data_IF_534838487692
#
_entry.id   IF_534838487692
#
_cell.length_a   1.000
_cell.length_b   1.000
_cell.length_c   1.000
_cell.angle_alpha   90.00
_cell.angle_beta   90.00
_cell.angle_gamma   90.00
#
_symmetry.space_group_name_H-M   'P 1'
#
loop_
_entity.id
_entity.type
_entity.pdbx_description
1 polymer ?
#
# COMPACT_ATOMS: atom_id res chain seq x y z
N UNK A 1 -7.32 29.12 11.81
CA UNK A 1 -8.76 28.52 12.16
C UNK A 1 -8.54 27.47 13.52
N UNK A 2 -9.13 27.77 14.27
CA UNK A 2 -9.27 27.21 15.60
C UNK A 2 -8.03 25.93 15.41
N UNK A 3 -7.05 25.68 16.11
CA UNK A 3 -6.17 24.32 16.68
C UNK A 3 -7.08 23.40 17.18
N UNK A 4 -8.34 22.76 17.10
CA UNK A 4 -9.02 21.81 17.18
C UNK A 4 -8.05 20.79 17.01
N UNK A 5 -7.11 20.43 18.54
CA UNK A 5 -6.55 19.30 18.60
C UNK A 5 -6.99 18.08 18.43
N UNK A 6 -7.25 17.43 17.40
CA UNK A 6 -7.31 16.26 17.39
C UNK A 6 -6.34 15.16 17.11
N UNK A 7 -7.13 13.63 17.62
CA UNK A 7 -5.59 12.51 18.09
C UNK A 7 -6.79 11.48 17.35
N UNK A 8 -6.18 11.07 16.21
CA UNK A 8 -6.26 9.96 14.95
C UNK A 8 -6.62 8.98 15.91
N UNK A 9 -6.57 8.36 16.92
CA UNK A 9 -6.94 7.31 17.32
C UNK A 9 -8.14 7.36 18.44
N UNK A 10 -8.19 8.68 18.55
CA UNK A 10 -9.20 8.77 19.83
C UNK A 10 -10.72 9.27 19.06
N UNK A 11 -10.92 10.15 18.26
CA UNK A 11 -11.32 11.04 17.84
C UNK A 11 -12.49 10.17 16.85
N UNK A 12 -13.84 11.00 16.71
CA UNK A 12 -14.64 10.00 16.26
C UNK A 12 -14.75 9.87 14.59
N UNK A 13 -14.54 8.72 13.96
CA UNK A 13 -15.06 8.61 12.84
C UNK A 13 -15.54 9.62 11.49
N UNK A 14 -17.12 10.46 12.54
CA UNK A 14 -17.82 11.13 11.72
C UNK A 14 -16.40 12.99 11.62
N UNK A 15 -15.85 12.99 12.89
CA UNK A 15 -14.85 14.25 12.85
C UNK A 15 -13.83 14.15 12.44
N UNK A 16 -13.50 12.63 11.95
CA UNK A 16 -12.40 12.76 10.98
C UNK A 16 -12.48 12.47 9.27
N UNK A 17 -13.89 12.44 9.37
CA UNK A 17 -14.02 12.69 7.89
C UNK A 17 -14.39 13.92 7.57
N UNK A 18 -15.07 14.90 8.21
CA UNK A 18 -15.36 15.61 8.48
C UNK A 18 -14.16 17.02 8.09
N UNK A 19 -12.77 16.38 8.77
CA UNK A 19 -11.39 16.41 8.78
C UNK A 19 -11.12 16.49 7.05
N UNK A 20 -11.39 15.37 6.64
CA UNK A 20 -11.08 15.12 5.20
C UNK A 20 -11.54 16.18 4.73
N UNK A 21 -12.55 16.38 4.29
CA UNK A 21 -13.14 17.29 3.51
C UNK A 21 -13.05 18.34 3.61
N UNK A 22 -12.65 19.64 4.70
CA UNK A 22 -12.40 20.48 4.90
C UNK A 22 -10.82 20.46 4.67
N UNK A 23 -10.04 20.07 4.73
CA UNK A 23 -8.84 19.86 4.50
C UNK A 23 -8.27 19.44 2.80
N UNK A 24 -9.52 19.08 2.15
CA UNK A 24 -9.50 18.35 0.94
C UNK A 24 -9.50 20.25 0.24
N UNK A 25 -10.37 20.56 0.67
CA UNK A 25 -11.04 22.13 0.41
C UNK A 25 -10.26 23.06 0.24
N UNK A 26 -9.27 22.67 1.38
CA UNK A 26 -7.72 23.73 1.30
C UNK A 26 -7.06 23.57 1.05
N UNK A 27 -7.00 22.77 -0.36
CA UNK A 27 -5.85 22.15 -1.43
C UNK A 27 -4.94 21.09 -0.48
N UNK A 28 -5.24 20.79 0.27
CA UNK A 28 -4.58 19.47 1.14
C UNK A 28 -4.13 18.18 0.00
N UNK A 29 -4.76 18.24 -0.76
CA UNK A 29 -4.55 16.75 -1.84
C UNK A 29 -3.06 16.86 -2.19
N UNK A 30 -2.35 15.47 -1.35
CA UNK A 30 -0.80 16.04 -1.92
C UNK A 30 -0.42 14.69 -3.03
N UNK A 31 -2.04 14.04 -3.48
CA UNK A 31 -1.50 12.44 -4.17
C UNK A 31 -2.73 12.09 -4.82
N UNK A 32 -2.72 11.37 -5.74
CA UNK A 32 -4.22 10.89 -6.37
C UNK A 32 -5.12 11.67 -7.38
N UNK A 33 -6.21 11.96 -7.60
CA UNK A 33 -6.71 12.97 -8.63
C UNK A 33 -8.35 13.06 -7.92
N UNK A 34 -9.04 14.11 -8.16
CA UNK A 34 -10.59 14.27 -7.51
C UNK A 34 -11.59 13.07 -8.38
N UNK A 35 -11.94 12.49 -7.35
CA UNK A 35 -13.09 11.08 -8.25
C UNK A 35 -12.28 9.98 -8.08
N UNK A 36 -10.97 9.92 -7.56
CA UNK A 36 -10.76 8.49 -7.29
C UNK A 36 -9.39 8.36 -5.99
N UNK A 37 -9.01 7.47 -5.67
CA UNK A 37 -8.20 7.35 -4.70
C UNK A 37 -7.56 9.05 -4.49
N UNK A 38 -7.63 9.29 -2.93
CA UNK A 38 -7.07 10.47 -2.52
C UNK A 38 -5.80 10.56 -1.87
N UNK A 39 -4.69 11.36 -1.33
CA UNK A 39 -4.20 11.19 -0.54
C UNK A 39 -3.89 13.05 0.44
N UNK A 40 -4.19 12.47 1.57
CA UNK A 40 -4.57 14.81 1.88
C UNK A 40 -3.99 14.37 2.74
N UNK A 41 -2.85 15.57 3.04
CA UNK A 41 -2.02 16.05 4.07
C UNK A 41 -2.94 16.64 5.66
N UNK A 42 -2.88 16.12 6.63
CA UNK A 42 -3.53 16.40 7.57
C UNK A 42 -2.85 17.32 8.50
N UNK A 43 -1.44 16.89 8.62
CA UNK A 43 -0.58 17.78 9.55
C UNK A 43 0.70 17.32 8.95
N UNK A 44 1.77 17.92 9.93
CA UNK A 44 3.27 17.80 9.34
C UNK A 44 3.55 16.24 9.70
N UNK A 45 2.62 15.07 10.51
CA UNK A 45 3.23 14.07 10.70
C UNK A 45 1.76 13.26 10.34
N UNK A 46 0.52 13.59 9.65
CA UNK A 46 -0.12 12.16 9.45
C UNK A 46 -0.71 12.85 8.05
N UNK A 47 -1.18 11.81 7.20
CA UNK A 47 -2.17 11.87 5.63
C UNK A 47 -2.99 11.23 5.65
N UNK A 48 -3.98 11.10 5.10
CA UNK A 48 -5.00 9.74 5.34
C UNK A 48 -5.21 9.65 3.54
N UNK A 49 -4.81 8.97 3.35
CA UNK A 49 -5.59 7.65 1.96
C UNK A 49 -7.07 7.18 1.94
N UNK A 50 -7.89 8.00 1.20
CA UNK A 50 -9.00 7.81 1.01
C UNK A 50 -9.41 7.80 -0.62
N UNK A 51 -10.57 6.76 -0.31
CA UNK A 51 -11.57 6.49 -1.56
C UNK A 51 -12.05 4.82 -1.71
N UNK A 52 -12.77 4.71 -2.67
CA UNK A 52 -12.95 3.37 -3.43
C UNK A 52 -12.18 2.86 -3.79
N UNK A 53 -11.65 1.48 -2.54
CA UNK A 53 -10.37 0.79 -3.13
C UNK A 53 -9.23 0.66 -1.99
N UNK A 54 -9.31 1.39 -1.11
CA UNK A 54 -8.41 1.90 -0.07
C UNK A 54 -8.92 0.92 0.94
N UNK A 55 -8.60 -0.27 1.06
CA UNK A 55 -9.22 -1.37 1.76
C UNK A 55 -7.87 -1.71 3.00
N UNK A 56 -8.72 -2.56 3.85
CA UNK A 56 -8.57 -3.24 4.90
C UNK A 56 -7.52 -4.08 5.10
N UNK A 57 -7.03 -5.01 3.80
CA UNK A 57 -5.45 -5.56 3.67
C UNK A 57 -4.99 -4.81 3.05
N UNK A 58 -4.58 -3.50 2.16
CA UNK A 58 -3.71 -2.20 2.52
C UNK A 58 -3.50 -1.85 3.89
N UNK A 59 -4.11 -1.57 4.71
CA UNK A 59 -3.90 -1.11 6.00
C UNK A 59 -3.05 -2.27 6.77
N UNK A 60 -3.21 -3.02 6.85
CA UNK A 60 -2.40 -4.68 7.64
C UNK A 60 -1.37 -4.66 6.73
N UNK A 61 -0.99 -4.70 5.45
CA UNK A 61 0.34 -5.58 4.51
C UNK A 61 0.70 -3.85 5.06
N UNK A 62 0.26 -2.78 5.03
CA UNK A 62 1.41 -1.74 5.42
C UNK A 62 1.83 -1.72 6.72
N UNK A 63 0.99 -2.35 7.97
CA UNK A 63 1.59 -1.99 8.74
C UNK A 63 2.35 -3.52 9.63
N UNK A 64 2.23 -4.70 9.03
CA UNK A 64 3.23 -5.76 8.65
C UNK A 64 4.35 -5.52 8.42
N UNK A 65 4.79 -4.37 7.20
CA UNK A 65 5.74 -4.04 6.90
C UNK A 65 6.36 -3.28 7.49
N UNK A 66 5.99 -2.33 7.69
CA UNK A 66 6.59 -1.38 8.77
C UNK A 66 7.24 -2.24 10.01
N UNK A 67 6.43 -2.98 10.71
CA UNK A 67 6.92 -3.84 11.49
C UNK A 67 7.90 -4.99 11.43
N UNK A 68 8.30 -5.16 10.04
CA UNK A 68 9.14 -6.39 9.61
C UNK A 68 10.25 -5.70 8.77
N UNK A 69 10.45 -4.35 8.38
CA UNK A 69 11.67 -4.18 7.58
C UNK A 69 12.43 -3.67 8.36
N UNK A 70 14.33 -3.52 8.08
CA UNK A 70 14.79 -2.77 8.75
C UNK A 70 15.03 -1.65 8.35
N UNK A 71 14.78 -0.82 8.79
CA UNK A 71 14.50 0.74 8.97
C UNK A 71 15.94 1.43 8.40
N UNK A 72 17.26 0.85 8.81
CA UNK A 72 18.20 1.38 7.99
C UNK A 72 18.04 0.65 6.69
N UNK A 73 17.41 -0.06 6.02
CA UNK A 73 17.35 0.28 4.26
C UNK A 73 16.61 0.25 3.96
N UNK A 74 15.10 1.02 4.27
CA UNK A 74 13.83 0.94 3.83
C UNK A 74 13.11 1.33 5.17
N UNK A 75 12.56 2.62 4.87
CA UNK A 75 11.53 2.96 5.53
C UNK A 75 10.03 2.78 5.12
N UNK A 76 8.64 2.46 5.62
CA UNK A 76 7.64 2.37 5.52
C UNK A 76 6.49 3.13 6.44
N UNK A 77 5.58 4.32 6.00
CA UNK A 77 5.06 5.02 6.73
C UNK A 77 3.84 3.89 7.99
N UNK A 78 4.07 4.50 9.22
CA UNK A 78 3.10 3.78 10.17
C UNK A 78 1.71 3.96 9.44
N UNK A 79 0.70 2.85 9.94
CA UNK A 79 -0.33 2.82 10.46
C UNK A 79 -0.79 3.32 11.44
N UNK A 80 -1.94 4.45 11.78
CA UNK A 80 -1.97 4.83 12.56
C UNK A 80 -3.63 4.46 12.76
N UNK A 81 -4.79 4.69 11.71
CA UNK A 81 -5.69 3.49 11.73
C UNK A 81 -6.75 3.74 10.77
N UNK A 82 -7.14 2.82 10.54
CA UNK A 82 -8.29 2.56 9.30
C UNK A 82 -9.36 2.15 9.81
N UNK A 83 -10.59 2.85 8.81
CA UNK A 83 -11.94 2.50 9.07
C UNK A 83 -12.80 2.73 7.40
N UNK A 84 -13.88 1.68 7.38
CA UNK A 84 -14.76 2.05 5.97
C UNK A 84 -15.94 2.98 6.66
N UNK A 85 -16.51 3.83 5.28
CA UNK A 85 -17.76 4.27 5.72
C UNK A 85 -18.76 4.00 4.44
N UNK A 86 -19.80 3.88 4.75
CA UNK A 86 -20.83 3.61 3.54
C UNK A 86 -20.49 4.99 2.95
N UNK A 87 -20.44 5.12 1.36
CA UNK A 87 -19.91 6.24 0.26
C UNK A 87 -21.22 6.83 -0.47
N UNK A 88 -22.35 5.41 -0.80
CA UNK A 88 -23.56 6.17 -1.59
C UNK A 88 -24.43 4.70 -1.43
N UNK A 89 -25.55 4.63 -1.01
CA UNK A 89 -26.36 3.36 -1.06
C UNK A 89 -27.08 3.20 -1.77
N UNK A 90 -26.97 3.51 -3.45
CA UNK A 90 -27.35 3.32 -4.67
C UNK A 90 -26.28 2.39 -5.37
N UNK A 91 -24.90 2.60 -4.59
CA UNK A 91 -23.74 1.63 -4.85
C UNK A 91 -23.57 0.34 -4.60
N UNK A 92 -23.93 0.01 -3.62
CA UNK A 92 -23.10 -0.61 -2.25
C UNK A 92 -21.77 -0.91 -2.10
N UNK A 93 -20.91 0.58 -2.04
CA UNK A 93 -19.94 0.85 -1.86
C UNK A 93 -19.54 1.33 -0.72
N UNK A 94 -18.47 1.05 -0.24
CA UNK A 94 -17.88 1.65 1.46
C UNK A 94 -16.26 2.26 0.65
N UNK A 95 -16.26 3.52 1.08
CA UNK A 95 -14.68 4.45 1.09
C UNK A 95 -14.27 4.17 2.24
N UNK A 96 -13.02 3.30 2.23
CA UNK A 96 -12.01 3.35 2.90
C UNK A 96 -11.12 4.49 3.16
N UNK A 97 -10.57 4.65 4.45
CA UNK A 97 -9.57 5.89 5.00
C UNK A 97 -8.98 5.26 5.92
N UNK A 98 -7.31 5.36 5.53
CA UNK A 98 -6.11 4.81 5.93
C UNK A 98 -5.34 6.36 6.20
N UNK A 99 -5.93 6.22 7.61
CA UNK A 99 -4.78 7.33 8.18
C UNK A 99 -3.19 6.40 8.94
N UNK A 100 -1.67 7.18 8.19
CA UNK A 100 -1.11 6.85 8.12
C UNK A 100 0.09 8.11 8.28
N UNK A 101 1.63 8.13 9.05
CA UNK A 101 2.74 8.78 9.05
C UNK A 101 2.63 9.62 7.58
N UNK A 102 2.59 10.80 7.44
CA UNK A 102 3.15 11.68 6.48
C UNK A 102 4.33 11.80 6.42
N UNK A 103 4.90 11.16 4.97
CA UNK A 103 6.27 11.05 4.74
C UNK A 103 6.97 12.30 4.02
N UNK A 104 7.60 13.85 4.96
CA UNK A 104 8.02 14.41 4.10
C UNK A 104 8.90 13.83 3.17
N UNK A 105 9.46 14.51 1.70
CA UNK A 105 10.37 14.19 0.95
C UNK A 105 10.12 14.63 -0.54
N UNK A 106 11.17 14.07 -1.71
CA UNK A 106 10.66 14.50 -3.15
C UNK A 106 10.62 12.88 -3.46
N UNK A 107 9.42 12.76 -4.44
CA UNK A 107 9.94 11.19 -5.18
C UNK A 107 10.51 11.11 -6.16
N UNK A 108 11.33 9.86 -6.08
CA UNK A 108 12.42 9.24 -6.64
C UNK A 108 12.16 9.74 -8.50
N UNK A 109 10.94 10.26 -8.97
CA UNK A 109 9.96 10.44 -10.04
C UNK A 109 10.65 11.89 -10.44
N UNK A 110 11.06 12.38 -9.41
CA UNK A 110 11.53 14.12 -9.43
C UNK A 110 12.78 14.34 -9.32
N UNK A 111 14.00 13.01 -9.30
CA UNK A 111 14.76 13.14 -8.91
C UNK A 111 15.26 12.75 -10.60
N UNK A 112 16.82 13.04 -10.88
CA UNK A 112 17.77 12.76 -11.82
C UNK A 112 18.39 11.92 -11.27
N UNK A 113 18.36 10.55 -11.69
CA UNK A 113 18.82 9.44 -11.57
C UNK A 113 20.16 9.47 -12.08
N UNK A 114 20.87 9.75 -13.15
CA UNK A 114 21.83 9.97 -13.66
C UNK A 114 22.73 10.57 -13.18
N UNK A 115 22.74 11.62 -11.78
CA UNK A 115 22.97 12.48 -10.97
C UNK A 115 23.34 12.10 -9.89
N UNK A 116 22.07 10.77 -9.21
CA UNK A 116 21.77 10.11 -7.86
C UNK A 116 21.56 8.59 -8.61
N UNK A 117 23.40 8.35 -9.04
CA UNK A 117 23.76 7.21 -9.51
C UNK A 117 23.72 5.94 -8.40
N UNK A 118 23.35 6.34 -6.79
CA UNK A 118 23.64 5.36 -5.94
C UNK A 118 21.85 4.81 -5.58
N UNK A 119 20.98 5.46 -6.53
CA UNK A 119 19.12 5.43 -6.00
C UNK A 119 18.86 3.78 -6.53
N UNK A 120 19.29 3.52 -7.93
CA UNK A 120 19.20 2.13 -8.51
C UNK A 120 20.03 1.08 -7.88
N UNK A 121 21.17 0.81 -7.14
CA UNK A 121 21.61 -0.25 -6.63
C UNK A 121 20.59 -0.11 -4.80
N UNK A 122 20.24 0.43 -4.00
CA UNK A 122 19.77 0.81 -3.14
C UNK A 122 18.56 0.57 -3.04
N UNK A 123 17.41 0.82 -4.42
CA UNK A 123 15.71 0.14 -4.74
C UNK A 123 16.29 -1.32 -4.98
N UNK A 124 17.69 -2.13 -5.44
CA UNK A 124 17.69 -3.61 -5.71
C UNK A 124 17.87 -4.01 -4.58
N UNK A 125 18.58 -3.51 -3.33
CA UNK A 125 18.80 -4.08 -1.88
C UNK A 125 17.75 -3.79 -1.08
N UNK A 126 16.40 -2.89 -1.50
CA UNK A 126 15.28 -2.62 -0.94
C UNK A 126 14.21 -4.04 -1.59
N UNK A 127 14.38 -4.40 -2.86
CA UNK A 127 13.48 -5.46 -3.44
C UNK A 127 13.99 -6.80 -2.62
N UNK A 128 15.49 -6.89 -2.50
CA UNK A 128 16.24 -8.26 -2.02
C UNK A 128 15.87 -8.50 -0.49
N UNK A 129 15.78 -7.01 0.28
CA UNK A 129 15.34 -7.05 1.82
C UNK A 129 13.66 -7.59 2.27
N UNK A 130 13.04 -6.81 1.29
CA UNK A 130 11.36 -7.11 1.39
C UNK A 130 11.36 -9.20 1.07
N UNK A 131 12.09 -9.75 -0.32
CA UNK A 131 12.15 -10.79 -0.79
C UNK A 131 12.52 -11.81 0.52
N UNK A 132 13.53 -11.11 1.64
CA UNK A 132 14.14 -12.11 2.72
C UNK A 132 12.91 -12.16 3.91
N UNK A 133 11.44 -11.17 4.06
CA UNK A 133 10.81 -11.31 4.88
C UNK A 133 9.45 -12.06 4.39
N UNK A 134 9.18 -13.47 4.68
CA UNK A 134 8.50 -14.61 4.56
C UNK A 134 7.04 -14.44 5.49
N UNK A 135 6.10 -14.76 4.68
CA UNK A 135 4.86 -14.41 5.69
C UNK A 135 4.34 -15.64 6.06
N UNK A 136 4.90 -16.03 7.38
CA UNK A 136 4.50 -17.56 8.29
C UNK A 136 3.57 -16.75 9.14
N UNK A 137 2.15 -17.44 8.60
CA UNK A 137 0.67 -17.62 9.67
C UNK A 137 1.60 -18.45 11.03
N UNK A 138 0.53 -18.64 11.79
CA UNK A 138 0.57 -19.68 12.32
C UNK A 138 0.15 -20.75 12.05
N UNK A 139 -0.52 -21.24 10.45
CA UNK A 139 -1.40 -21.80 10.06
C UNK A 139 -0.02 -22.59 9.02
N UNK A 140 0.12 -23.68 9.21
CA UNK A 140 1.32 -24.65 8.33
C UNK A 140 1.66 -24.07 7.27
N UNK A 141 0.84 -23.09 6.16
CA UNK A 141 1.44 -22.75 5.49
C UNK A 141 0.87 -21.65 4.49
N UNK A 142 1.80 -20.83 4.24
CA UNK A 142 1.89 -18.98 4.04
C UNK A 142 0.65 -19.45 2.40
N UNK A 143 -0.56 -18.27 2.64
CA UNK A 143 -0.80 -18.26 1.85
C UNK A 143 -1.11 -16.93 0.68
N UNK A 144 -0.69 -17.45 -0.54
CA UNK A 144 -0.47 -16.55 -1.59
C UNK A 144 -1.46 -14.90 -1.19
N UNK A 145 -1.15 -13.61 -1.44
CA UNK A 145 -2.26 -12.48 -1.48
C UNK A 145 -1.99 -11.58 -0.82
N UNK A 146 -2.64 -10.47 -0.33
CA UNK A 146 -2.18 -8.82 0.68
C UNK A 146 -2.83 -9.90 2.12
N UNK A 147 -1.62 -9.41 2.72
CA UNK A 147 -2.18 -9.46 4.56
C UNK A 147 -3.36 -9.40 4.93
N UNK A 148 -3.65 -10.42 5.86
CA UNK A 148 -5.40 -10.63 6.37
C UNK A 148 -6.14 -10.68 4.98
N UNK A 149 -5.84 -11.51 3.78
CA UNK A 149 -6.78 -12.10 3.15
C UNK A 149 -7.42 -11.36 1.90
N UNK A 150 -8.06 -11.86 1.31
CA UNK A 150 -8.53 -10.84 -0.11
C UNK A 150 -7.91 -10.99 -1.40
N UNK A 151 -9.14 -10.54 -2.60
CA UNK A 151 -8.53 -10.75 -3.79
C UNK A 151 -6.75 -10.08 -4.00
N UNK A 152 -5.90 -10.64 -4.36
CA UNK A 152 -5.00 -10.23 -4.69
C UNK A 152 -5.12 -8.94 -5.96
N UNK A 153 -4.44 -7.85 -6.20
CA UNK A 153 -4.96 -6.68 -6.93
C UNK A 153 -3.29 -6.00 -7.12
N UNK A 154 -3.38 -4.91 -8.59
CA UNK A 154 -1.80 -4.82 -9.06
C UNK A 154 -1.78 -5.13 -10.30
N UNK A 155 -0.66 -4.91 -11.56
CA UNK A 155 -0.72 -5.00 -12.69
C UNK A 155 -0.68 -6.41 -12.80
N UNK A 156 -0.14 -7.13 -12.00
CA UNK A 156 -0.08 -8.79 -12.34
C UNK A 156 -1.51 -9.29 -12.47
N UNK A 157 -2.54 -9.16 -11.88
CA UNK A 157 -3.87 -9.41 -11.82
C UNK A 157 -4.66 -8.80 -12.58
N UNK A 158 -4.29 -7.62 -13.54
CA UNK A 158 -5.33 -6.85 -13.97
C UNK A 158 -6.18 -6.23 -13.70
N UNK A 159 -7.04 -5.07 -14.06
CA UNK A 159 -7.94 -3.86 -13.68
C UNK A 159 -8.88 -4.36 -11.71
N UNK A 160 -9.76 -5.91 -12.11
CA UNK A 160 -10.25 -6.25 -11.40
C UNK A 160 -9.79 -7.00 -10.18
N UNK A 161 -8.44 -7.02 -10.48
CA UNK A 161 -7.51 -7.98 -9.61
C UNK A 161 -7.68 -9.33 -10.05
N UNK A 162 -7.11 -10.77 -9.33
CA UNK A 162 -7.39 -11.54 -9.64
C UNK A 162 -9.00 -12.39 -9.50
N UNK A 163 -10.00 -11.38 -9.17
CA UNK A 163 -11.41 -11.78 -9.22
C UNK A 163 -11.39 -13.05 -7.73
N UNK A 164 -10.35 -13.24 -7.56
CA UNK A 164 -11.01 -14.70 -6.13
C UNK A 164 -10.06 -14.26 -4.83
N UNK A 165 -10.26 -14.23 -4.09
CA UNK A 165 -8.95 -14.86 -3.03
C UNK A 165 -8.45 -16.20 -2.81
N UNK A 166 -7.07 -16.44 -2.79
CA UNK A 166 -6.32 -18.09 -2.47
C UNK A 166 -6.13 -17.92 -1.41
N UNK A 167 -6.42 -19.22 -1.63
CA UNK A 167 -6.20 -19.90 -0.02
C UNK A 167 -4.92 -20.95 0.08
N UNK A 168 -4.13 -21.45 -0.87
CA UNK A 168 -2.97 -21.71 -1.00
C UNK A 168 -2.22 -22.01 -2.19
N UNK A 169 -0.86 -22.31 -2.10
CA UNK A 169 -0.22 -22.41 -3.72
C UNK A 169 -0.85 -22.78 -4.83
N UNK A 170 -1.41 -23.30 -4.44
CA UNK A 170 -1.91 -23.94 -5.59
C UNK A 170 -3.12 -23.74 -6.30
N UNK A 171 -3.77 -22.44 -5.94
CA UNK A 171 -4.55 -21.47 -6.06
C UNK A 171 -4.33 -20.81 -7.08
N UNK A 172 -3.02 -20.34 -6.68
CA UNK A 172 -2.35 -19.10 -7.37
C UNK A 172 -1.50 -19.96 -8.50
N UNK A 173 -0.91 -21.37 -8.37
CA UNK A 173 -0.52 -22.05 -9.49
C UNK A 173 -1.61 -21.88 -10.61
N UNK A 174 -2.76 -22.38 -10.50
CA UNK A 174 -3.92 -22.69 -11.40
C UNK A 174 -4.55 -21.67 -12.09
N UNK A 175 -4.56 -20.11 -11.16
CA UNK A 175 -4.84 -19.02 -11.89
C UNK A 175 -3.60 -18.41 -12.85
N UNK A 176 -2.79 -18.63 -12.61
CA UNK A 176 -1.26 -18.47 -13.51
C UNK A 176 -1.56 -19.19 -14.87
N UNK A 177 -1.26 -20.54 -14.59
CA UNK A 177 -1.53 -21.55 -15.38
C UNK A 177 -3.26 -21.51 -16.65
N UNK A 178 -4.08 -21.20 -16.39
CA UNK A 178 -5.35 -20.88 -17.09
C UNK A 178 -4.96 -19.91 -17.95
N UNK A 179 -4.38 -18.81 -17.63
CA UNK A 179 -3.72 -17.74 -18.30
C UNK A 179 -2.24 -17.82 -19.83
N UNK A 180 -1.42 -18.64 -18.79
CA UNK A 180 -0.31 -19.19 -19.59
C UNK A 180 -0.91 -20.36 -20.70
N UNK A 181 -1.48 -20.95 -20.54
CA UNK A 181 -2.51 -21.60 -20.99
C UNK A 181 -2.17 -21.62 -22.58
N UNK A 182 -3.11 -20.16 -22.87
CA UNK A 182 -3.04 -19.13 -23.83
C UNK A 182 -2.15 -19.30 -24.82
N UNK A 183 -0.69 -19.44 -24.19
CA UNK A 183 0.49 -19.22 -24.94
C UNK A 183 1.24 -20.04 -24.68
N UNK A 184 0.92 -21.06 -24.70
CA UNK A 184 1.15 -22.84 -24.09
C UNK A 184 2.30 -22.92 -23.55
N UNK A 185 2.30 -21.93 -22.58
CA UNK A 185 2.97 -22.02 -21.59
C UNK A 185 2.85 -23.04 -20.22
N UNK A 186 3.69 -23.06 -19.24
CA UNK A 186 3.22 -22.99 -17.67
C UNK A 186 4.45 -23.08 -16.42
N UNK A 187 3.85 -22.79 -14.97
CA UNK A 187 4.41 -22.63 -13.89
C UNK A 187 4.42 -23.39 -13.40
N UNK A 188 5.52 -23.86 -12.51
CA UNK A 188 5.32 -24.67 -11.01
C UNK A 188 5.52 -23.42 -9.67
N UNK A 189 4.93 -23.17 -9.20
CA UNK A 189 5.18 -22.54 -8.03
C UNK A 189 5.17 -23.25 -6.35
N UNK A 190 4.64 -24.52 -6.17
CA UNK A 190 4.52 -25.16 -5.30
C UNK A 190 6.52 -25.37 -3.94
N UNK A 191 7.23 -25.07 -4.72
CA UNK A 191 8.68 -25.19 -4.18
C UNK A 191 9.49 -23.26 -3.89
N UNK A 192 7.99 -22.55 -4.53
CA UNK A 192 8.86 -20.90 -4.42
C UNK A 192 8.69 -20.53 -3.13
N UNK A 193 9.25 -20.00 -2.61
CA UNK A 193 8.90 -19.12 -0.84
C UNK A 193 7.91 -18.21 -1.16
N UNK A 194 7.05 -18.53 -0.09
CA UNK A 194 6.42 -17.06 -0.67
C UNK A 194 6.71 -15.48 0.10
N UNK A 195 7.27 -14.90 -0.60
CA UNK A 195 7.72 -13.17 0.20
C UNK A 195 6.98 -12.20 -0.01
N UNK A 196 7.50 -10.81 0.86
CA UNK A 196 6.82 -10.02 1.04
C UNK A 196 7.49 -9.27 -1.15
N UNK A 197 6.14 -9.15 -1.30
CA UNK A 197 6.47 -7.99 -2.60
C UNK A 197 5.29 -6.76 -2.74
N UNK A 198 5.95 -5.37 -2.49
CA UNK A 198 5.48 -4.51 -3.45
C UNK A 198 4.12 -4.21 -4.26
N UNK A 199 4.79 -5.01 -5.29
CA UNK A 199 3.74 -5.18 -6.67
C UNK A 199 3.67 -3.75 -7.48
N UNK A 200 4.16 -2.39 -6.97
CA UNK A 200 3.53 -1.57 -7.58
C UNK A 200 5.00 -0.35 -7.43
N UNK A 201 6.03 -1.30 -7.57
CA UNK A 201 7.30 -0.79 -7.48
C UNK A 201 7.77 0.68 -8.31
N UNK A 202 6.99 1.52 -8.19
CA UNK A 202 7.20 2.70 -9.33
C UNK A 202 8.24 3.92 -8.23
N UNK A 203 8.49 4.75 -9.21
CA UNK A 203 9.42 5.91 -8.68
C UNK A 203 8.61 6.86 -7.98
N UNK A 204 7.04 7.17 -8.37
CA UNK A 204 6.53 8.11 -7.65
C UNK A 204 6.04 7.17 -6.43
N UNK A 205 6.11 6.33 -6.22
CA UNK A 205 6.10 5.37 -5.23
C UNK A 205 6.90 5.12 -3.76
N UNK A 206 8.12 6.32 -3.95
CA UNK A 206 9.45 5.84 -3.48
C UNK A 206 9.98 7.08 -3.17
N UNK A 207 9.54 7.62 -1.64
CA UNK A 207 10.18 8.76 -1.16
C UNK A 207 11.35 9.08 -0.98
N UNK A 208 12.42 10.01 -1.24
CA UNK A 208 13.42 10.18 -0.71
C UNK A 208 13.14 11.22 0.54
N UNK A 209 13.93 10.95 1.85
CA UNK A 209 13.26 11.17 2.80
C UNK A 209 14.98 12.25 3.36
N UNK A 210 14.93 13.34 4.20
CA UNK A 210 15.88 14.06 4.82
C UNK A 210 17.26 13.59 4.95
N UNK A 211 16.46 12.60 5.77
CA UNK A 211 17.60 11.79 6.30
C UNK A 211 18.39 10.68 5.35
N UNK A 212 18.12 11.04 4.08
CA UNK A 212 18.85 10.22 2.64
C UNK A 212 18.40 8.48 2.88
N UNK A 213 17.43 8.42 3.40
CA UNK A 213 16.63 7.17 4.05
C UNK A 213 15.15 6.65 2.62
N UNK A 214 15.04 5.73 2.01
CA UNK A 214 13.85 5.75 1.11
C UNK A 214 12.49 5.34 1.68
N UNK A 215 11.65 5.98 1.50
CA UNK A 215 10.32 5.39 1.87
C UNK A 215 9.92 4.74 1.22
N UNK A 216 8.98 3.56 1.05
CA UNK A 216 7.92 2.76 -0.09
C UNK A 216 6.65 3.78 0.35
N UNK A 217 5.75 3.82 -0.35
CA UNK A 217 4.67 4.35 0.01
C UNK A 217 3.58 3.86 -1.46
N UNK A 218 2.39 4.08 -1.34
CA UNK A 218 1.59 3.63 -2.50
C UNK A 218 -0.31 4.59 -2.01
#
# INVERSE_FOLDING_TARGET
MADQTWDVHTASEDMLTELCHQTEKLNGIIGGYKGAIQVIKLSNDIAVKVGRGVTAAEARTQEFTHQNVNPSIVHVPQVYRFFERDYDPRWNGSEGYLFMEYVPGRTLAELDLDVRDDIVPRIAQIIAHLGQIEVRDDLKDAVPGPIGGGSPRGSLWGEDGAGETFTCVSDLNSWLNKRLSLLKKSIDLHDSPLVLCHLDLARRNMILRDDNTISLAD
#
